data_IF_846309649478
#
_entry.id   IF_846309649478
#
_cell.length_a   1.000
_cell.length_b   1.000
_cell.length_c   1.000
_cell.angle_alpha   90.00
_cell.angle_beta   90.00
_cell.angle_gamma   90.00
#
_symmetry.space_group_name_H-M   'P 1'
#
loop_
_entity.id
_entity.type
_entity.pdbx_description
1 polymer ?
#
# COMPACT_ATOMS: atom_id res chain seq x y z
N UNK A 1 13.14 -4.27 15.33
CA UNK A 1 13.99 -4.86 14.34
C UNK A 1 13.18 -3.80 13.61
N UNK A 2 14.51 -4.07 12.52
CA UNK A 2 14.26 -3.06 11.21
C UNK A 2 13.62 -4.11 10.33
N UNK A 3 12.28 -4.18 10.77
CA UNK A 3 11.66 -4.84 9.39
C UNK A 3 11.18 -4.53 8.36
N UNK A 4 11.97 -3.05 7.81
CA UNK A 4 11.61 -2.47 6.43
C UNK A 4 13.26 -3.42 5.26
N UNK A 5 13.75 -3.93 6.27
CA UNK A 5 14.63 -4.71 5.26
C UNK A 5 14.08 -6.38 5.21
N UNK A 6 13.44 -6.89 5.72
CA UNK A 6 11.82 -8.10 5.29
C UNK A 6 11.01 -7.60 4.71
N UNK A 7 10.30 -6.84 5.35
CA UNK A 7 9.03 -6.58 4.46
C UNK A 7 9.41 -5.42 3.44
N UNK A 8 9.04 -5.72 2.02
CA UNK A 8 8.83 -4.85 0.76
C UNK A 8 8.05 -3.99 1.12
N UNK A 9 8.33 -2.85 0.47
CA UNK A 9 7.43 -1.65 -0.07
C UNK A 9 6.23 -2.43 -0.94
N UNK A 10 5.07 -2.18 -0.50
CA UNK A 10 3.30 -2.78 -1.14
C UNK A 10 3.34 -1.31 -1.42
N UNK A 11 2.54 -1.37 -2.77
CA UNK A 11 1.30 -0.06 -2.88
C UNK A 11 0.10 -0.54 -2.48
N UNK A 12 -1.25 -0.03 -2.18
CA UNK A 12 -2.54 -0.60 -2.25
C UNK A 12 -2.69 -0.92 -4.01
N UNK A 13 -3.72 -1.67 -4.05
CA UNK A 13 -4.25 -2.11 -5.47
C UNK A 13 -4.45 -0.93 -6.77
N UNK A 14 -3.77 -0.77 -8.07
CA UNK A 14 -3.89 0.13 -8.55
C UNK A 14 -4.84 -0.43 -9.40
N UNK A 15 -6.16 0.90 -9.82
CA UNK A 15 -6.69 0.44 -11.04
C UNK A 15 -5.72 0.45 -12.63
N UNK A 16 -6.51 -0.54 -13.63
CA UNK A 16 -5.78 -0.10 -14.63
C UNK A 16 -6.36 0.73 -15.33
N UNK A 17 -5.00 1.06 -16.20
CA UNK A 17 -5.51 2.37 -16.73
C UNK A 17 -6.30 2.01 -17.91
N UNK A 18 -6.91 1.10 -18.42
CA UNK A 18 -8.24 1.65 -19.90
C UNK A 18 -9.56 1.32 -18.80
N UNK A 19 -9.46 1.00 -17.78
CA UNK A 19 -10.55 1.17 -16.51
C UNK A 19 -10.44 2.85 -16.26
N UNK A 20 -9.63 3.25 -15.84
CA UNK A 20 -9.81 5.01 -14.97
C UNK A 20 -10.18 5.86 -16.53
N UNK A 21 -9.67 5.50 -17.44
CA UNK A 21 -9.84 6.80 -18.27
C UNK A 21 -11.69 6.51 -18.52
N UNK A 22 -11.88 5.72 -18.25
CA UNK A 22 -13.55 5.78 -18.81
C UNK A 22 -14.56 6.09 -17.42
N UNK A 23 -14.00 6.41 -16.32
CA UNK A 23 -14.55 7.10 -15.03
C UNK A 23 -14.43 8.20 -14.51
N UNK A 24 -14.67 8.54 -12.98
CA UNK A 24 -13.66 9.26 -12.51
C UNK A 24 -13.87 8.76 -10.96
N UNK A 25 -13.55 8.01 -11.24
CA UNK A 25 -13.41 6.90 -9.42
C UNK A 25 -12.26 6.89 -9.20
N UNK A 26 -12.03 6.62 -8.12
CA UNK A 26 -10.57 6.81 -7.75
C UNK A 26 -9.65 5.37 -7.84
N UNK A 27 -8.87 6.11 -8.15
CA UNK A 27 -7.67 4.78 -9.01
C UNK A 27 -6.92 3.84 -7.54
N UNK A 28 -6.83 4.24 -6.70
CA UNK A 28 -6.01 3.41 -5.92
C UNK A 28 -7.38 2.69 -4.37
N UNK A 29 -7.55 1.34 -4.56
CA UNK A 29 -8.00 0.91 -3.12
C UNK A 29 -7.40 1.48 -1.92
N UNK A 30 -8.46 0.83 -0.52
CA UNK A 30 -7.29 0.76 0.77
C UNK A 30 -6.51 -0.68 0.96
N UNK A 31 -5.87 -0.63 1.50
CA UNK A 31 -5.20 -1.81 2.10
C UNK A 31 -6.58 -2.59 2.67
N UNK A 32 -6.26 -3.76 3.27
CA UNK A 32 -6.71 -4.95 4.24
C UNK A 32 -5.79 -4.63 5.34
N UNK A 33 -6.58 -4.94 6.44
CA UNK A 33 -6.45 -4.40 7.81
C UNK A 33 -4.36 -4.83 8.51
N UNK A 34 -4.52 -6.31 7.75
CA UNK A 34 -3.39 -7.31 8.11
C UNK A 34 -2.44 -6.60 7.11
N UNK A 35 -2.67 -5.84 5.69
CA UNK A 35 -1.50 -5.61 5.09
C UNK A 35 -1.16 -4.24 5.74
N UNK A 36 -2.01 -3.50 6.10
CA UNK A 36 -1.50 -2.15 6.44
C UNK A 36 -0.58 -2.42 7.48
N UNK A 37 -1.36 -3.33 8.60
CA UNK A 37 -0.25 -4.01 9.64
C UNK A 37 1.08 -4.19 9.24
N UNK A 38 0.94 -4.77 7.85
CA UNK A 38 2.29 -5.37 7.68
C UNK A 38 3.04 -4.23 7.13
N UNK A 39 2.39 -3.60 6.52
CA UNK A 39 3.25 -2.25 5.68
C UNK A 39 3.74 -0.82 6.87
N UNK A 40 2.83 -0.94 8.17
CA UNK A 40 2.88 0.08 9.29
C UNK A 40 4.54 -0.54 10.18
N UNK A 41 4.85 -1.79 9.87
CA UNK A 41 5.55 -2.31 10.66
C UNK A 41 7.17 -2.04 10.28
N UNK A 42 7.17 -1.35 8.96
CA UNK A 42 8.29 -0.68 8.12
C UNK A 42 9.04 0.26 9.46
N UNK A 43 7.92 0.97 9.68
CA UNK A 43 8.84 2.28 10.59
C UNK A 43 9.41 1.80 11.95
N UNK A 44 10.50 2.16 12.26
CA UNK A 44 11.52 1.88 13.06
C UNK A 44 11.32 3.12 14.10
N UNK A 45 10.52 3.93 14.29
CA UNK A 45 10.37 5.04 14.96
C UNK A 45 11.62 5.73 15.47
N UNK A 46 11.84 6.32 14.44
CA UNK A 46 13.54 7.05 14.39
C UNK A 46 13.10 8.50 15.21
N UNK A 47 14.03 8.75 15.99
CA UNK A 47 12.94 10.15 16.85
C UNK A 47 13.51 11.45 16.21
#
# INVERSE_FOLDING_TARGET
>A
MLNFTKIDRANPTKRGVMERIKDFDEVYTVFDKNKASEQSDRCIGCG
#
